data_IF_788453267252
#
_entry.id   IF_788453267252
#
_cell.length_a   1.000
_cell.length_b   1.000
_cell.length_c   1.000
_cell.angle_alpha   90.00
_cell.angle_beta   90.00
_cell.angle_gamma   90.00
#
_symmetry.space_group_name_H-M   'P 1'
#
loop_
_entity.id
_entity.type
_entity.pdbx_description
1 polymer ?
#
# COMPACT_ATOMS: atom_id res chain seq x y z
N UNK A 1 -21.23 -9.68 -30.23
CA UNK A 1 -20.70 -9.73 -28.69
C UNK A 1 -19.23 -9.98 -28.67
N UNK A 2 -18.87 -9.02 -28.14
CA UNK A 2 -17.30 -9.20 -27.66
C UNK A 2 -17.23 -9.61 -26.59
N UNK A 3 -16.69 -10.90 -26.33
CA UNK A 3 -16.62 -11.66 -25.05
C UNK A 3 -15.64 -10.87 -24.09
N UNK A 4 -16.15 -10.42 -22.89
CA UNK A 4 -15.51 -9.70 -22.17
C UNK A 4 -14.48 -10.03 -21.63
N UNK A 5 -13.12 -9.67 -21.75
CA UNK A 5 -12.01 -10.07 -21.75
C UNK A 5 -11.48 -10.24 -19.60
N UNK A 6 -12.06 -10.99 -19.42
CA UNK A 6 -11.28 -11.46 -17.94
C UNK A 6 -10.40 -11.75 -17.97
N UNK A 7 -9.41 -10.65 -17.64
CA UNK A 7 -8.37 -10.51 -16.99
C UNK A 7 -8.08 -11.98 -15.85
N UNK A 8 -7.28 -12.91 -16.19
CA UNK A 8 -6.85 -13.94 -15.27
C UNK A 8 -5.96 -13.45 -13.80
N UNK A 9 -6.66 -13.64 -12.85
CA UNK A 9 -5.68 -13.51 -11.74
C UNK A 9 -4.51 -13.61 -11.66
N UNK A 10 -3.45 -13.03 -11.02
CA UNK A 10 -2.25 -12.70 -11.09
C UNK A 10 -1.55 -14.27 -10.61
N UNK A 11 -2.31 -14.74 -9.76
CA UNK A 11 -1.70 -16.39 -9.35
C UNK A 11 -2.08 -17.26 -10.31
N UNK A 12 -2.77 -16.92 -11.74
CA UNK A 12 -2.89 -18.43 -11.98
C UNK A 12 -2.44 -17.53 -13.60
N UNK A 13 -1.27 -16.56 -13.71
CA UNK A 13 -0.85 -16.23 -15.17
C UNK A 13 0.34 -17.58 -15.40
N UNK A 14 0.58 -18.40 -14.71
CA UNK A 14 0.97 -19.55 -14.67
C UNK A 14 0.72 -20.52 -16.03
N UNK A 15 -0.48 -20.06 -15.81
CA UNK A 15 -1.15 -20.99 -17.06
C UNK A 15 -1.22 -20.34 -18.51
N UNK A 16 -0.44 -19.01 -19.00
CA UNK A 16 -0.86 -18.53 -19.82
C UNK A 16 0.52 -18.34 -20.51
N UNK A 17 1.19 -19.67 -20.57
CA UNK A 17 2.63 -20.15 -20.55
C UNK A 17 2.76 -20.55 -22.23
N UNK A 18 1.73 -20.66 -23.19
CA UNK A 18 1.46 -21.15 -23.96
C UNK A 18 1.32 -20.27 -25.57
N UNK A 19 1.73 -19.67 -26.14
CA UNK A 19 1.39 -18.83 -27.24
C UNK A 19 1.25 -20.01 -28.64
N UNK A 20 0.06 -20.29 -28.61
CA UNK A 20 -0.31 -21.16 -29.72
C UNK A 20 -0.49 -20.33 -31.32
N UNK A 21 0.73 -20.51 -32.25
CA UNK A 21 0.51 -20.12 -33.55
C UNK A 21 -0.01 -20.98 -34.89
N UNK A 22 -1.12 -21.23 -34.87
CA UNK A 22 -1.28 -22.25 -35.81
C UNK A 22 -1.61 -21.52 -37.64
N UNK A 23 -0.73 -22.51 -38.05
CA UNK A 23 -0.60 -22.31 -39.59
C UNK A 23 0.59 -20.98 -39.74
N UNK A 24 1.51 -20.48 -38.76
CA UNK A 24 2.56 -19.62 -38.83
C UNK A 24 3.26 -20.39 -39.54
N UNK A 25 3.72 -21.75 -40.33
CA UNK A 25 4.80 -22.07 -40.82
C UNK A 25 4.38 -21.47 -42.73
N UNK A 26 2.87 -21.63 -42.67
CA UNK A 26 2.28 -20.90 -43.83
C UNK A 26 2.11 -19.90 -44.56
N UNK A 27 2.56 -18.75 -43.86
CA UNK A 27 3.01 -17.30 -44.04
C UNK A 27 3.88 -16.32 -42.80
N UNK A 28 4.80 -16.88 -42.45
CA UNK A 28 6.55 -16.57 -42.13
C UNK A 28 7.56 -17.47 -42.33
N UNK A 29 8.29 -17.13 -43.08
CA UNK A 29 9.86 -17.91 -42.68
C UNK A 29 10.41 -17.83 -41.93
N UNK A 30 11.06 -18.37 -41.58
CA UNK A 30 12.15 -18.94 -40.41
C UNK A 30 12.39 -17.98 -39.80
N UNK A 31 13.06 -16.88 -40.30
CA UNK A 31 13.44 -15.44 -39.77
C UNK A 31 12.43 -15.02 -39.52
N UNK A 32 11.16 -14.71 -39.64
CA UNK A 32 9.99 -14.02 -39.18
C UNK A 32 9.74 -14.42 -37.77
N UNK A 33 9.80 -15.59 -38.23
CA UNK A 33 9.35 -16.94 -37.07
C UNK A 33 10.20 -16.72 -35.72
N UNK A 34 11.66 -16.79 -36.09
CA UNK A 34 12.38 -16.48 -35.00
C UNK A 34 12.31 -15.40 -34.35
N UNK A 35 11.90 -14.15 -35.21
CA UNK A 35 11.90 -12.31 -34.56
C UNK A 35 10.33 -12.34 -34.25
N UNK A 36 9.59 -13.20 -34.21
CA UNK A 36 8.09 -12.96 -33.71
C UNK A 36 8.57 -13.33 -32.57
N UNK A 37 8.81 -14.78 -31.92
CA UNK A 37 9.33 -15.71 -31.34
C UNK A 37 10.28 -14.65 -29.80
N UNK A 38 11.34 -13.80 -30.53
CA UNK A 38 12.06 -12.80 -29.81
C UNK A 38 11.41 -11.59 -29.45
N UNK A 39 10.80 -11.08 -30.19
CA UNK A 39 9.69 -9.47 -29.39
C UNK A 39 8.94 -10.79 -28.31
N UNK A 40 8.10 -11.66 -28.58
CA UNK A 40 7.35 -12.51 -27.73
C UNK A 40 8.02 -12.46 -26.34
N UNK A 41 9.11 -12.99 -26.39
CA UNK A 41 9.98 -13.29 -25.39
C UNK A 41 10.54 -11.82 -24.39
N UNK A 42 10.84 -11.19 -25.48
CA UNK A 42 11.23 -9.89 -24.94
C UNK A 42 10.02 -9.18 -24.53
N UNK A 43 8.68 -8.87 -24.64
CA UNK A 43 7.71 -8.01 -24.55
C UNK A 43 7.44 -9.40 -22.90
N UNK A 44 6.79 -10.22 -22.98
CA UNK A 44 6.67 -11.31 -21.80
C UNK A 44 8.04 -10.98 -21.03
N UNK A 45 9.14 -10.93 -20.68
CA UNK A 45 10.26 -10.76 -20.18
C UNK A 45 9.90 -9.40 -19.11
N UNK A 46 9.69 -7.95 -20.06
CA UNK A 46 9.67 -6.96 -20.15
C UNK A 46 8.26 -6.65 -18.80
N UNK A 47 7.18 -7.38 -19.12
CA UNK A 47 5.99 -7.36 -18.25
C UNK A 47 6.09 -7.70 -17.31
N UNK A 48 7.03 -9.18 -16.77
CA UNK A 48 7.20 -10.10 -15.77
C UNK A 48 8.11 -8.72 -15.24
N UNK A 49 9.08 -8.18 -15.13
CA UNK A 49 10.04 -7.23 -15.04
C UNK A 49 9.51 -5.97 -13.89
N UNK A 50 8.63 -5.44 -14.87
CA UNK A 50 7.58 -4.30 -14.44
C UNK A 50 6.51 -4.91 -12.96
N UNK A 51 6.11 -6.01 -13.57
CA UNK A 51 4.95 -6.74 -12.12
C UNK A 51 6.14 -7.19 -10.80
N UNK A 52 7.41 -7.45 -11.17
CA UNK A 52 8.32 -7.76 -10.06
C UNK A 52 8.87 -6.79 -10.10
N UNK A 53 9.30 -5.51 -10.15
CA UNK A 53 9.80 -3.91 -9.74
C UNK A 53 7.95 -3.54 -9.01
N UNK A 54 7.21 -3.26 -9.11
CA UNK A 54 6.00 -2.52 -8.70
C UNK A 54 5.32 -3.48 -7.39
N UNK A 55 5.54 -4.98 -7.41
CA UNK A 55 5.56 -5.79 -6.60
C UNK A 55 6.30 -5.47 -4.89
N UNK A 56 7.71 -5.14 -5.38
CA UNK A 56 8.77 -4.67 -4.66
C UNK A 56 8.27 -3.34 -4.19
N UNK A 57 7.75 -2.44 -4.86
CA UNK A 57 7.00 -0.86 -4.17
C UNK A 57 5.95 -0.79 -3.74
N UNK A 58 4.82 -2.06 -3.97
CA UNK A 58 4.02 -2.06 -2.90
C UNK A 58 4.20 -2.93 -1.82
N UNK A 59 4.71 -3.60 -1.33
CA UNK A 59 5.68 -4.34 -0.64
C UNK A 59 5.79 -2.96 0.46
N UNK A 60 6.96 -2.15 -0.11
CA UNK A 60 7.72 -1.54 0.80
C UNK A 60 6.66 0.06 1.17
N UNK A 61 5.45 0.04 0.50
CA UNK A 61 4.98 1.15 0.74
C UNK A 61 3.65 0.53 2.14
N UNK A 62 4.00 -0.66 2.20
CA UNK A 62 3.05 -1.20 3.15
C UNK A 62 3.43 -1.27 4.26
N UNK A 63 4.63 -1.95 4.10
CA UNK A 63 5.79 -2.07 5.36
C UNK A 63 6.52 -0.89 6.14
N UNK A 64 6.73 -0.59 7.62
CA UNK A 64 7.25 0.51 7.92
C UNK A 64 9.12 0.49 7.42
N UNK A 65 8.77 1.73 7.39
CA UNK A 65 10.12 2.37 7.07
C UNK A 65 11.54 2.00 8.28
N UNK A 66 12.43 2.09 8.16
CA UNK A 66 13.16 2.29 9.17
C UNK A 66 13.54 3.26 9.37
N UNK A 67 12.62 4.92 9.41
CA UNK A 67 12.57 6.29 10.35
C UNK A 67 10.98 5.90 10.64
N UNK A 68 10.36 5.09 11.18
CA UNK A 68 9.18 4.87 11.50
C UNK A 68 8.08 6.31 12.40
N UNK A 69 8.85 6.99 12.58
CA UNK A 69 8.58 8.10 13.39
C UNK A 69 8.04 9.03 12.25
N UNK A 70 7.04 9.66 11.94
CA UNK A 70 6.09 10.64 11.06
C UNK A 70 5.95 11.83 11.95
N UNK A 71 5.24 12.34 13.33
CA UNK A 71 5.24 13.16 14.38
C UNK A 71 5.55 13.34 15.28
N UNK A 72 5.94 13.90 15.78
CA UNK A 72 5.85 14.43 17.42
C UNK A 72 5.23 15.28 17.47
N UNK A 73 4.53 15.61 18.94
CA UNK A 73 4.07 16.93 19.08
C UNK A 73 3.91 17.21 20.68
N UNK A 74 4.19 18.73 21.00
CA UNK A 74 3.66 18.28 22.64
C UNK A 74 3.00 19.32 22.77
N UNK A 75 2.01 19.76 24.18
CA UNK A 75 1.20 19.96 23.74
C UNK A 75 0.83 20.13 25.91
N UNK A 76 1.55 20.61 26.75
CA UNK A 76 1.58 20.82 27.88
C UNK A 76 2.41 19.55 28.20
N UNK A 77 1.71 19.24 28.93
CA UNK A 77 2.47 17.69 29.78
C UNK A 77 2.18 16.20 28.77
N UNK A 78 1.81 16.87 27.81
CA UNK A 78 0.96 15.53 26.67
C UNK A 78 1.97 15.28 25.47
N UNK A 79 2.68 14.21 25.29
CA UNK A 79 2.99 14.12 24.02
C UNK A 79 2.55 12.94 22.96
N UNK A 80 2.38 13.38 22.01
CA UNK A 80 1.27 12.72 20.94
C UNK A 80 2.45 12.24 19.92
N UNK A 81 2.32 11.34 19.70
CA UNK A 81 3.50 10.24 18.89
C UNK A 81 2.81 9.84 17.57
N UNK A 82 3.15 9.48 16.60
CA UNK A 82 2.17 9.07 15.08
C UNK A 82 3.85 8.14 14.69
N UNK A 83 3.79 6.92 14.61
CA UNK A 83 4.66 5.90 14.05
C UNK A 83 4.17 5.07 12.98
N UNK A 84 4.75 4.62 12.20
CA UNK A 84 4.32 3.56 10.86
C UNK A 84 4.55 2.46 11.97
N UNK A 85 3.41 1.67 11.24
CA UNK A 85 2.94 0.21 12.50
C UNK A 85 2.88 -0.66 11.85
N UNK A 86 3.55 -2.05 11.91
CA UNK A 86 3.30 -3.09 11.44
C UNK A 86 2.18 -3.35 11.91
N UNK A 87 0.78 -3.09 11.34
CA UNK A 87 -0.54 -3.88 11.48
C UNK A 87 -1.16 -3.75 10.02
N UNK A 88 -2.06 -4.95 10.22
CA UNK A 88 -2.27 -5.58 8.99
C UNK A 88 -3.78 -3.93 8.24
N UNK A 89 -3.65 -3.76 7.02
CA UNK A 89 -4.39 -2.44 6.46
C UNK A 89 -5.68 -3.44 6.02
N UNK A 90 -6.51 -2.65 5.73
CA UNK A 90 -7.98 -3.43 5.37
C UNK A 90 -8.72 -2.43 4.02
N UNK A 91 -7.45 -2.97 3.46
CA UNK A 91 -8.40 -2.31 1.92
C UNK A 91 -9.54 -3.66 1.57
N UNK A 92 -10.56 -3.09 1.54
CA UNK A 92 -11.75 -4.20 1.52
C UNK A 92 -11.43 -4.35 0.09
N UNK A 93 -11.54 -5.60 -0.07
CA UNK A 93 -11.51 -6.62 -1.97
C UNK A 93 -12.67 -6.42 -2.39
N UNK A 94 -13.45 -5.89 -1.94
CA UNK A 94 -15.01 -5.54 -2.92
C UNK A 94 -14.94 -3.88 -3.71
N UNK A 95 -14.26 -3.05 -2.57
CA UNK A 95 -13.39 -1.92 -3.33
C UNK A 95 -12.65 -1.61 -4.09
N UNK A 96 -12.92 -2.08 -5.23
CA UNK A 96 -12.03 -1.83 -6.89
C UNK A 96 -11.76 -0.69 -6.86
N UNK A 97 -12.65 0.70 -6.72
CA UNK A 97 -12.31 1.95 -7.25
C UNK A 97 -11.28 2.01 -5.75
N UNK A 98 -11.46 1.99 -5.28
CA UNK A 98 -10.61 2.06 -3.80
C UNK A 98 -9.18 1.78 -4.21
N UNK A 99 -9.19 0.46 -4.13
CA UNK A 99 -7.84 -0.57 -4.80
C UNK A 99 -6.86 0.18 -6.11
N UNK A 100 -7.63 0.79 -7.34
CA UNK A 100 -7.18 1.52 -8.13
C UNK A 100 -6.75 2.94 -8.10
N UNK A 101 -7.42 3.25 -6.81
CA UNK A 101 -6.23 4.83 -6.22
C UNK A 101 -5.41 4.43 -5.50
N UNK A 102 -4.96 3.55 -4.87
CA UNK A 102 -4.06 3.23 -4.10
C UNK A 102 -2.99 2.44 -5.00
N UNK A 103 -3.79 1.69 -5.45
CA UNK A 103 -1.95 1.25 -6.40
C UNK A 103 -1.87 2.48 -7.14
N UNK A 104 -2.28 3.32 -7.57
CA UNK A 104 -1.98 4.53 -8.63
C UNK A 104 -0.95 5.84 -7.69
N UNK A 105 -1.49 5.54 -6.79
CA UNK A 105 -0.80 6.62 -5.79
C UNK A 105 0.33 6.17 -5.13
N UNK A 106 0.30 4.88 -4.70
CA UNK A 106 2.32 3.75 -4.61
C UNK A 106 2.89 4.24 -5.65
N UNK A 107 2.59 3.48 -7.12
CA UNK A 107 3.08 3.63 -8.47
C UNK A 107 3.42 4.29 -9.25
N UNK A 108 2.47 5.37 -8.92
CA UNK A 108 2.85 6.78 -9.31
C UNK A 108 3.35 7.90 -8.96
N UNK A 109 3.05 7.84 -7.94
CA UNK A 109 2.81 9.05 -6.97
C UNK A 109 4.00 8.72 -5.68
N UNK A 110 4.52 7.55 -5.40
CA UNK A 110 5.32 7.09 -4.17
C UNK A 110 4.63 7.14 -3.13
N UNK A 111 3.47 7.02 -2.67
CA UNK A 111 2.77 6.99 -1.81
C UNK A 111 2.75 6.38 -0.79
N UNK A 112 2.74 6.20 0.56
CA UNK A 112 2.81 5.12 1.81
C UNK A 112 1.64 4.77 2.13
N UNK A 113 1.14 3.00 2.23
CA UNK A 113 -0.23 2.89 2.44
C UNK A 113 0.14 2.03 3.96
N UNK A 114 1.10 2.53 4.56
CA UNK A 114 1.58 2.10 5.93
C UNK A 114 0.68 2.32 7.36
N UNK A 115 -0.35 1.55 7.95
CA UNK A 115 -1.15 1.89 9.05
C UNK A 115 0.22 2.65 9.83
N UNK A 116 -0.98 3.73 10.86
CA UNK A 116 -0.04 4.30 11.61
C UNK A 116 -0.68 4.59 13.19
N UNK A 117 0.40 4.06 13.53
CA UNK A 117 0.16 4.04 15.29
C UNK A 117 0.20 5.48 15.92
N UNK A 118 -0.71 6.07 16.63
CA UNK A 118 -1.01 6.89 17.56
C UNK A 118 -0.95 6.79 18.67
N UNK A 119 -0.27 7.19 19.40
CA UNK A 119 0.35 7.37 20.85
C UNK A 119 0.32 8.07 22.11
N UNK A 120 -0.51 8.61 22.61
CA UNK A 120 -0.60 9.46 23.61
C UNK A 120 0.03 9.06 24.66
N UNK A 121 1.20 10.19 25.45
CA UNK A 121 1.99 9.58 26.33
C UNK A 121 2.01 11.12 27.63
N UNK A 122 1.66 10.85 28.93
CA UNK A 122 2.29 11.53 29.61
C UNK A 122 3.48 12.41 30.24
N UNK A 123 3.76 12.76 29.74
CA UNK A 123 5.79 13.38 29.60
C UNK A 123 6.21 13.39 31.08
N UNK A 124 5.48 13.47 32.36
CA UNK A 124 5.57 13.46 33.70
C UNK A 124 5.79 12.05 33.96
N UNK A 125 4.61 11.31 33.36
CA UNK A 125 5.00 10.14 34.13
C UNK A 125 5.69 9.08 33.41
N UNK A 126 6.21 9.14 32.20
CA UNK A 126 6.23 8.77 30.95
C UNK A 126 5.55 7.19 30.65
N UNK A 127 4.05 7.38 31.09
CA UNK A 127 3.84 6.28 30.58
C UNK A 127 2.12 6.82 29.17
N UNK A 128 2.58 5.47 28.80
CA UNK A 128 1.29 5.61 27.68
C UNK A 128 -0.42 5.62 28.20
N UNK A 129 -1.02 6.62 27.59
CA UNK A 129 -2.38 7.16 27.99
C UNK A 129 -3.31 6.40 27.71
N UNK A 130 -2.93 6.33 25.93
CA UNK A 130 -4.04 5.79 25.04
C UNK A 130 -3.58 5.87 23.58
N UNK A 131 -3.80 4.46 23.03
CA UNK A 131 -3.12 4.77 22.01
C UNK A 131 -4.40 4.21 20.45
N UNK A 132 -4.21 4.55 19.26
CA UNK A 132 -4.84 4.20 18.02
C UNK A 132 -4.50 3.79 16.93
N UNK A 133 -4.94 2.42 16.15
CA UNK A 133 -4.41 2.67 14.86
C UNK A 133 -4.90 3.26 13.77
N UNK A 134 -4.59 4.02 13.07
CA UNK A 134 -4.70 4.68 11.87
C UNK A 134 -4.54 3.42 10.54
N UNK A 135 -5.93 3.10 10.19
CA UNK A 135 -5.63 2.01 9.02
C UNK A 135 -5.88 3.11 7.63
N UNK A 136 -5.54 2.23 6.90
CA UNK A 136 -6.35 2.64 5.30
C UNK A 136 -5.27 4.02 4.97
N UNK A 137 -4.41 4.36 5.82
CA UNK A 137 -3.94 5.48 5.92
C UNK A 137 -2.67 6.12 4.73
N UNK A 138 -3.24 6.33 3.65
CA UNK A 138 -2.66 6.68 1.99
C UNK A 138 -2.08 7.91 2.98
N UNK A 139 -0.28 8.16 2.56
CA UNK A 139 0.05 9.26 2.96
C UNK A 139 1.06 9.65 1.76
N UNK A 140 1.10 10.30 0.89
CA UNK A 140 1.95 11.23 -0.12
C UNK A 140 3.30 11.71 0.47
N UNK A 141 4.09 11.57 -0.33
CA UNK A 141 5.70 12.47 0.17
C UNK A 141 5.40 13.57 0.26
N UNK A 142 6.27 14.46 1.74
CA UNK A 142 5.51 15.55 1.54
C UNK A 142 4.64 16.38 2.33
N UNK A 143 3.85 15.74 2.08
CA UNK A 143 2.66 16.36 3.02
C UNK A 143 2.31 16.41 4.02
N UNK A 144 1.68 17.47 4.53
CA UNK A 144 1.72 17.92 6.10
C UNK A 144 0.64 17.27 6.86
N UNK A 145 0.97 16.83 7.85
CA UNK A 145 0.58 15.91 8.56
C UNK A 145 -1.31 16.03 8.61
N UNK A 146 -1.74 17.18 8.66
CA UNK A 146 -3.28 17.49 8.60
C UNK A 146 -3.68 16.58 7.64
N UNK A 147 -3.11 16.14 6.49
CA UNK A 147 -3.59 15.76 5.17
C UNK A 147 -3.49 13.87 5.57
N UNK A 148 -3.13 13.27 6.37
CA UNK A 148 -3.87 12.17 6.85
C UNK A 148 -3.68 11.48 8.04
N UNK A 149 -4.15 12.76 8.96
CA UNK A 149 -4.19 12.16 10.38
C UNK A 149 -5.65 12.14 10.08
N UNK A 150 -5.83 11.01 11.18
CA UNK A 150 -7.90 11.13 11.02
C UNK A 150 -7.74 11.80 12.55
N UNK A 151 -8.85 12.83 12.10
CA UNK A 151 -9.11 13.26 13.54
C UNK A 151 -10.07 12.42 14.35
N UNK A 152 -11.24 11.23 13.88
CA UNK A 152 -11.31 10.54 14.67
C UNK A 152 -10.91 9.80 15.50
N UNK A 153 -9.91 8.76 14.86
CA UNK A 153 -8.72 8.29 15.75
C UNK A 153 -7.94 8.93 16.77
N UNK A 154 -7.76 10.64 16.63
CA UNK A 154 -7.18 11.34 17.19
C UNK A 154 -8.35 11.60 18.75
N UNK A 155 -9.89 11.47 18.18
CA UNK A 155 -10.21 12.20 19.27
C UNK A 155 -10.64 10.74 19.97
N UNK A 156 -10.64 9.35 19.57
CA UNK A 156 -11.02 8.37 20.66
C UNK A 156 -9.78 7.91 21.87
N UNK A 157 -8.39 8.33 20.87
CA UNK A 157 -7.71 8.51 21.86
C UNK A 157 -7.34 9.30 23.22
N UNK A 158 -7.58 10.77 22.35
CA UNK A 158 -7.72 11.68 23.50
C UNK A 158 -9.01 11.53 24.51
N UNK A 159 -10.05 11.05 24.59
CA UNK A 159 -11.32 10.96 24.93
C UNK A 159 -10.90 9.39 26.16
N UNK A 160 -10.50 8.56 25.31
CA UNK A 160 -9.73 7.58 26.16
C UNK A 160 -8.81 7.83 27.43
N UNK A 161 -7.60 8.33 26.75
CA UNK A 161 -6.97 8.67 28.05
C UNK A 161 -7.59 10.00 29.09
N UNK A 162 -8.73 10.43 28.68
CA UNK A 162 -9.60 11.45 29.76
C UNK A 162 -10.23 10.73 30.79
N UNK A 163 -10.43 9.22 30.12
CA UNK A 163 -11.54 8.37 30.82
C UNK A 163 -10.52 7.46 32.35
N UNK A 164 -9.62 7.82 31.81
CA UNK A 164 -8.24 7.60 32.62
C UNK A 164 -7.69 8.17 33.79
N UNK A 165 -8.13 8.96 33.19
CA UNK A 165 -7.11 10.77 34.43
C UNK A 165 -8.59 10.98 34.99
N UNK A 166 -9.96 10.57 34.69
CA UNK A 166 -11.30 10.67 35.05
C UNK A 166 -11.11 10.04 36.43
N UNK A 167 -10.96 8.71 36.13
CA UNK A 167 -10.64 7.68 36.92
C UNK A 167 -10.08 7.57 38.17
N UNK A 168 -8.70 8.61 38.36
CA UNK A 168 -8.40 8.57 39.18
C UNK A 168 -8.14 9.94 39.97
N UNK A 169 -8.95 10.19 40.86
CA UNK A 169 -9.62 11.75 41.45
C UNK A 169 -8.65 11.01 43.20
#
# INVERSE_FOLDING_TARGET
>A
LYPVQAYPHPATVRECTEIRLPYAQEWLTTDEYADLLAFLKASADRVCEIVRQDTKRIAAALAPSGESRLMEKRIGNWRLLADEYDHDNWLDEEDEDGLDKVLDAVLVRNARFCPVLLTLVNEPEEEIEAAGVITDCLRFPGEPNRRWLDRRVLRDVVNEARSFTGNIR
#
